data_IF_173255325968
#
_entry.id   IF_173255325968
#
_cell.length_a   1.000
_cell.length_b   1.000
_cell.length_c   1.000
_cell.angle_alpha   90.00
_cell.angle_beta   90.00
_cell.angle_gamma   90.00
#
_symmetry.space_group_name_H-M   'P 1'
#
loop_
_entity.id
_entity.type
_entity.pdbx_description
1 polymer ?
#
# COMPACT_ATOMS: atom_id res chain seq x y z
N UNK A 1 0.38 12.46 -1.81
CA UNK A 1 -0.33 12.00 -3.06
C UNK A 1 -0.31 10.23 -2.88
N UNK A 2 1.28 10.05 -2.79
CA UNK A 2 1.26 8.71 -2.14
C UNK A 2 0.87 8.00 -1.04
N UNK A 3 1.65 9.11 -0.08
CA UNK A 3 1.65 8.62 1.53
C UNK A 3 0.63 8.71 2.11
N UNK A 4 -0.11 9.54 1.97
CA UNK A 4 -1.53 9.73 2.05
C UNK A 4 -2.78 8.63 1.61
N UNK A 5 -2.49 7.90 0.47
CA UNK A 5 -3.42 7.07 0.05
C UNK A 5 -2.95 5.47 0.90
N UNK A 6 -1.59 5.25 1.37
CA UNK A 6 -0.96 4.41 2.67
C UNK A 6 -1.63 4.52 3.56
N UNK A 7 -1.75 6.09 3.99
CA UNK A 7 -2.40 6.23 4.95
C UNK A 7 -4.09 6.11 5.42
N UNK A 8 -4.43 6.45 4.44
CA UNK A 8 -5.91 6.35 4.17
C UNK A 8 -6.15 4.48 4.18
N UNK A 9 -5.66 3.81 3.15
CA UNK A 9 -5.53 2.35 3.59
C UNK A 9 -5.38 1.56 4.74
N UNK A 10 -4.19 2.13 5.38
CA UNK A 10 -3.95 1.75 6.74
C UNK A 10 -4.91 1.93 7.70
N UNK A 11 -5.77 2.81 8.09
CA UNK A 11 -6.76 3.53 8.48
C UNK A 11 -8.09 2.66 8.34
N UNK A 12 -8.23 1.91 7.23
CA UNK A 12 -8.79 0.83 7.10
C UNK A 12 -9.02 -0.42 7.35
N UNK A 13 -7.50 -0.84 7.10
CA UNK A 13 -6.77 -2.25 7.33
C UNK A 13 -5.38 -2.07 7.65
N UNK A 14 -4.96 -2.78 8.61
CA UNK A 14 -3.12 -2.67 9.12
C UNK A 14 -2.54 -3.38 8.74
N UNK A 15 -3.19 -4.63 7.58
CA UNK A 15 -2.18 -5.41 7.02
C UNK A 15 -2.98 -6.19 5.79
N UNK A 16 -1.81 -5.91 4.80
CA UNK A 16 -2.11 -6.50 3.86
C UNK A 16 -1.70 -7.67 3.27
N UNK A 17 -2.32 -8.11 2.21
CA UNK A 17 -2.03 -9.67 1.72
C UNK A 17 -1.22 -9.18 0.31
N UNK A 18 -0.30 -10.37 -0.18
CA UNK A 18 0.41 -10.41 -0.90
C UNK A 18 -0.22 -9.11 -2.31
N UNK A 19 -1.46 -10.55 -2.51
CA UNK A 19 -2.22 -9.36 -3.98
C UNK A 19 -2.55 -8.23 -3.75
N UNK A 20 -3.41 -7.80 -2.41
CA UNK A 20 -3.87 -6.04 -2.07
C UNK A 20 -2.65 -5.63 -2.23
N UNK A 21 -1.49 -5.68 -1.50
CA UNK A 21 0.29 -4.83 -1.66
C UNK A 21 0.26 -5.45 -3.29
N UNK A 22 0.02 -5.73 -3.79
CA UNK A 22 0.16 -5.66 -5.50
C UNK A 22 -0.22 -4.60 -6.15
N UNK A 23 -1.53 -5.30 -6.11
CA UNK A 23 -2.74 -4.04 -6.62
C UNK A 23 -2.62 -2.36 -6.12
N UNK A 24 -2.06 -2.46 -4.69
CA UNK A 24 -2.05 -0.88 -4.19
C UNK A 24 -0.77 -0.62 -5.00
N UNK A 25 0.25 -1.10 -4.85
CA UNK A 25 1.19 -0.74 -5.47
C UNK A 25 1.23 -0.08 -7.04
N UNK A 26 1.15 -0.69 -7.84
CA UNK A 26 0.31 -0.66 -9.28
C UNK A 26 -0.52 0.80 -8.97
N UNK A 27 -1.70 0.57 -8.50
CA UNK A 27 -2.42 2.12 -8.16
C UNK A 27 -1.63 3.55 -7.99
N UNK A 28 -0.78 2.97 -7.22
CA UNK A 28 -0.10 4.31 -6.46
C UNK A 28 1.35 4.82 -7.05
N UNK A 29 1.36 3.65 -8.25
CA UNK A 29 3.20 3.92 -8.93
C UNK A 29 3.92 3.51 -8.23
N UNK A 30 3.73 2.44 -7.14
CA UNK A 30 5.01 2.35 -5.98
C UNK A 30 5.57 0.64 -6.93
N UNK A 31 6.37 0.22 -5.87
CA UNK A 31 7.03 -1.24 -6.00
C UNK A 31 5.97 -2.01 -4.79
N UNK A 32 5.52 -3.31 -4.90
CA UNK A 32 5.29 -4.20 -3.62
C UNK A 32 5.78 -3.51 -2.40
N UNK A 33 7.21 -3.60 -2.90
CA UNK A 33 9.07 -3.75 -1.96
C UNK A 33 8.59 -1.92 -0.49
N UNK A 34 8.15 -1.53 -1.54
CA UNK A 34 8.26 0.00 -0.86
C UNK A 34 6.85 -0.17 0.31
N UNK A 35 5.58 -0.82 -0.63
CA UNK A 35 4.28 -0.49 -0.25
C UNK A 35 4.27 -1.36 1.45
N UNK A 36 5.57 -2.66 1.18
CA UNK A 36 5.73 -3.72 2.50
C UNK A 36 6.38 -3.10 3.42
N UNK A 37 7.39 -1.95 2.77
CA UNK A 37 8.33 -1.14 4.14
C UNK A 37 7.20 -0.04 4.99
N UNK A 38 6.59 0.49 4.24
CA UNK A 38 5.86 1.27 4.60
C UNK A 38 4.46 0.71 5.50
N UNK A 39 3.81 0.14 4.83
CA UNK A 39 3.07 -0.55 5.30
C UNK A 39 2.74 -1.50 6.91
#
# INVERSE_FOLDING_TARGET
AQVQELERRFKQQKYLSAPEREHLATMINLTPTQVKIWF
#
